data_IF_295854675611
#
_entry.id   IF_295854675611
#
_cell.length_a   1.000
_cell.length_b   1.000
_cell.length_c   1.000
_cell.angle_alpha   90.00
_cell.angle_beta   90.00
_cell.angle_gamma   90.00
#
_symmetry.space_group_name_H-M   'P 1'
#
loop_
_entity.id
_entity.type
_entity.pdbx_description
1 polymer ?
#
# COMPACT_ATOMS: atom_id res chain seq x y z
N UNK A 1 -7.76 6.77 -9.24
CA UNK A 1 -7.42 6.16 -8.04
C UNK A 1 -6.83 5.01 -8.29
N UNK A 2 -5.15 5.22 -7.79
CA UNK A 2 -4.14 4.46 -8.91
C UNK A 2 -3.90 2.83 -8.29
N UNK A 3 -5.36 2.15 -7.71
CA UNK A 3 -5.49 1.22 -7.38
C UNK A 3 -4.65 -0.04 -6.86
N UNK A 4 -3.49 0.79 -5.71
CA UNK A 4 -2.66 0.70 -5.40
C UNK A 4 -2.88 0.34 -3.86
N UNK A 5 -2.51 -0.78 -2.55
CA UNK A 5 -3.18 -0.09 -1.49
C UNK A 5 -1.34 -0.26 -0.92
N UNK A 6 -1.45 1.00 0.11
CA UNK A 6 -0.57 1.52 0.68
C UNK A 6 -0.33 0.46 2.18
N UNK A 7 0.65 -0.09 2.24
CA UNK A 7 1.09 -1.05 4.03
C UNK A 7 2.08 0.31 4.47
N UNK A 8 1.72 0.58 5.54
CA UNK A 8 2.99 1.27 6.45
C UNK A 8 3.28 0.28 7.63
N UNK A 9 4.39 0.44 8.11
CA UNK A 9 4.86 -0.48 9.06
C UNK A 9 5.99 0.53 10.20
N UNK A 10 5.67 -0.02 11.41
CA UNK A 10 5.94 1.08 12.65
C UNK A 10 6.61 0.26 13.10
N UNK A 11 7.62 0.06 14.48
CA UNK A 11 7.95 0.17 15.76
C UNK A 11 6.60 0.31 16.35
N UNK A 12 6.69 -0.62 17.78
CA UNK A 12 5.50 -0.42 18.76
C UNK A 12 6.50 0.43 19.71
N UNK A 13 5.60 1.55 20.46
CA UNK A 13 6.07 2.51 21.17
C UNK A 13 5.29 2.14 22.78
N UNK A 14 5.74 2.54 24.16
CA UNK A 14 4.30 2.48 25.14
C UNK A 14 4.05 3.94 25.27
N UNK A 15 3.34 4.02 25.92
CA UNK A 15 2.80 5.49 26.58
C UNK A 15 1.82 5.39 28.07
N UNK A 16 2.26 6.31 28.35
CA UNK A 16 1.65 5.95 29.96
C UNK A 16 0.46 7.11 30.11
N UNK A 17 -0.68 6.56 29.81
CA UNK A 17 -1.81 7.44 30.04
C UNK A 17 -2.54 7.50 30.99
N UNK A 18 -3.18 8.71 31.54
CA UNK A 18 -3.80 8.85 32.93
C UNK A 18 -5.38 8.53 32.29
N UNK A 19 -6.25 7.44 32.80
CA UNK A 19 -7.25 7.99 32.97
C UNK A 19 -8.22 8.42 33.69
N UNK A 20 -9.59 8.46 33.62
CA UNK A 20 -10.58 9.45 33.56
C UNK A 20 -10.53 9.54 35.29
N UNK A 21 -10.41 8.11 35.97
CA UNK A 21 -10.29 7.15 37.43
C UNK A 21 -9.02 8.23 37.83
N UNK A 22 -7.78 8.77 37.53
CA UNK A 22 -6.89 8.66 37.65
C UNK A 22 -5.78 7.99 37.62
N UNK A 23 -5.68 6.70 37.77
CA UNK A 23 -5.03 5.52 37.54
C UNK A 23 -4.45 5.42 35.91
N UNK A 24 -3.29 5.23 36.10
CA UNK A 24 -2.32 5.18 35.00
C UNK A 24 -1.92 3.68 34.20
N UNK A 25 -2.37 4.09 33.32
CA UNK A 25 -2.16 3.00 32.09
C UNK A 25 -1.02 3.05 30.57
N UNK A 26 -0.76 2.07 30.97
CA UNK A 26 0.08 1.76 29.91
C UNK A 26 -0.20 1.35 28.17
N UNK A 27 -0.27 2.36 27.66
CA UNK A 27 -0.82 1.97 25.84
C UNK A 27 0.38 2.07 24.90
N UNK A 28 0.02 0.77 23.61
CA UNK A 28 1.05 0.60 23.15
C UNK A 28 0.49 1.32 21.50
N UNK A 29 1.33 1.93 20.84
CA UNK A 29 1.44 2.72 19.97
C UNK A 29 2.16 2.74 18.83
N UNK A 30 2.17 2.59 17.86
CA UNK A 30 2.94 3.07 16.09
C UNK A 30 4.19 4.02 16.51
N UNK A 31 5.24 3.66 16.66
CA UNK A 31 6.41 4.46 17.22
C UNK A 31 6.10 5.47 15.49
N UNK A 32 5.58 6.59 15.50
CA UNK A 32 5.41 7.43 14.92
C UNK A 32 5.82 9.02 15.36
N UNK A 33 5.88 10.06 14.96
CA UNK A 33 6.43 11.66 15.25
C UNK A 33 4.61 11.85 14.99
N UNK A 34 3.81 12.52 16.37
CA UNK A 34 2.51 12.55 16.74
C UNK A 34 1.94 13.32 15.40
N UNK A 35 2.44 14.36 14.31
CA UNK A 35 1.38 14.83 13.44
C UNK A 35 1.75 13.47 12.07
N UNK A 36 2.38 12.69 11.75
CA UNK A 36 2.73 11.70 11.41
C UNK A 36 1.44 10.72 11.32
N UNK A 37 1.09 10.23 12.99
CA UNK A 37 0.33 9.39 13.48
C UNK A 37 -1.33 10.13 13.07
N UNK A 38 -1.39 11.57 13.53
CA UNK A 38 -2.53 11.68 13.12
C UNK A 38 -3.15 11.97 11.71
N UNK A 39 -2.27 12.08 10.92
CA UNK A 39 -2.46 11.69 9.43
C UNK A 39 -2.83 10.67 8.64
N UNK A 40 -1.83 9.37 9.40
CA UNK A 40 -1.89 8.27 9.04
C UNK A 40 -3.26 7.84 9.62
N UNK A 41 -3.46 8.18 10.88
CA UNK A 41 -4.95 8.05 11.40
C UNK A 41 -6.25 7.81 10.65
N UNK A 42 -5.91 9.22 9.82
CA UNK A 42 -7.29 9.89 9.21
C UNK A 42 -7.72 9.09 7.73
N UNK A 43 -6.47 8.35 7.05
CA UNK A 43 -6.40 7.71 6.16
C UNK A 43 -6.22 6.36 5.77
N UNK A 44 -5.45 5.82 6.75
CA UNK A 44 -5.87 4.27 6.64
C UNK A 44 -6.82 3.54 7.04
N UNK A 45 -7.47 2.29 6.63
CA UNK A 45 -8.86 1.56 6.76
C UNK A 45 -8.61 0.76 8.05
N UNK A 46 -7.37 0.06 8.31
CA UNK A 46 -7.16 -0.43 9.42
C UNK A 46 -5.88 -0.04 9.93
N UNK A 47 -5.25 -0.24 11.33
CA UNK A 47 -4.51 -0.32 12.25
C UNK A 47 -4.15 -0.99 13.26
N UNK A 48 -3.34 -1.81 12.71
CA UNK A 48 -3.09 -3.45 13.51
C UNK A 48 -1.58 -3.46 14.43
N UNK A 49 -1.98 -4.07 15.46
CA UNK A 49 -0.95 -4.74 15.73
C UNK A 49 -0.39 -6.49 15.69
N UNK A 50 0.68 -6.46 15.87
CA UNK A 50 1.52 -7.47 15.29
C UNK A 50 1.80 -8.19 16.93
N UNK A 51 1.08 -8.76 17.51
CA UNK A 51 1.50 -9.75 18.45
C UNK A 51 1.56 -10.78 18.64
N UNK A 52 2.30 -11.94 19.14
CA UNK A 52 2.45 -13.27 19.06
C UNK A 52 2.13 -13.76 20.32
N UNK A 53 1.58 -15.16 20.59
CA UNK A 53 1.18 -16.06 21.85
C UNK A 53 1.67 -17.39 21.47
N UNK A 54 1.78 -18.05 22.66
CA UNK A 54 2.45 -19.20 22.62
C UNK A 54 1.07 -19.71 22.96
N UNK A 55 1.28 -21.51 22.58
CA UNK A 55 -0.29 -22.26 22.65
C UNK A 55 0.14 -23.32 23.82
N UNK A 56 -0.69 -23.70 24.51
CA UNK A 56 -0.05 -24.79 25.83
C UNK A 56 0.83 -26.21 24.74
N UNK A 57 1.11 -25.61 23.88
CA UNK A 57 1.97 -26.95 23.47
C UNK A 57 3.17 -26.28 22.84
N UNK A 58 3.31 -24.81 23.14
CA UNK A 58 4.53 -24.01 23.45
C UNK A 58 4.88 -23.32 21.82
N UNK A 59 3.97 -23.56 20.63
CA UNK A 59 4.02 -23.22 19.43
C UNK A 59 3.68 -21.87 19.41
N UNK A 60 4.79 -20.93 19.27
CA UNK A 60 4.64 -19.37 18.77
C UNK A 60 3.60 -19.29 17.48
N UNK A 61 2.65 -18.51 17.43
CA UNK A 61 1.77 -18.00 16.67
C UNK A 61 1.76 -16.27 16.63
N UNK A 62 1.73 -15.92 15.64
CA UNK A 62 1.63 -14.48 15.16
C UNK A 62 -0.03 -13.95 14.95
N UNK A 63 -0.60 -13.06 15.54
CA UNK A 63 -1.64 -12.47 15.32
C UNK A 63 -1.59 -11.22 15.37
N UNK A 64 -2.46 -10.27 14.17
CA UNK A 64 -2.70 -9.31 14.34
C UNK A 64 -4.10 -8.74 15.04
N UNK A 65 -4.14 -7.98 15.31
CA UNK A 65 -4.86 -7.39 16.52
C UNK A 65 -5.30 -6.03 15.64
N UNK A 66 -6.59 -6.36 15.63
CA UNK A 66 -7.32 -4.83 14.40
C UNK A 66 -8.45 -3.97 15.20
N UNK A 67 -8.70 -4.44 16.83
CA UNK A 67 -9.41 -3.61 17.94
C UNK A 67 -8.69 -3.09 18.98
N UNK A 68 -8.83 -1.74 19.30
CA UNK A 68 -8.58 -1.10 20.61
C UNK A 68 -8.72 -2.20 21.50
N UNK A 69 -8.18 -2.12 22.83
CA UNK A 69 -8.50 -2.45 24.27
C UNK A 69 -7.58 -1.18 24.91
N UNK A 70 -8.13 -1.32 25.98
CA UNK A 70 -7.54 -0.01 27.02
C UNK A 70 -5.96 -0.07 27.24
N UNK A 71 -5.05 -1.19 26.74
CA UNK A 71 -3.54 -1.33 26.39
C UNK A 71 -2.97 -1.22 25.52
N UNK A 72 -3.91 -1.40 24.19
CA UNK A 72 -3.42 -1.28 22.91
C UNK A 72 -4.27 -0.38 21.87
N UNK A 73 -3.53 0.57 20.90
CA UNK A 73 -4.16 1.46 20.01
C UNK A 73 -4.45 0.65 18.91
N UNK A 74 -5.42 0.10 18.66
CA UNK A 74 -5.67 -0.27 17.15
C UNK A 74 -7.36 -0.15 16.44
N UNK A 75 -7.37 -0.17 15.45
CA UNK A 75 -8.79 0.28 15.02
C UNK A 75 -9.00 -0.40 13.53
N UNK A 76 -10.41 -0.28 13.11
CA UNK A 76 -10.63 -0.52 11.70
C UNK A 76 -12.20 0.25 11.23
N UNK A 77 -12.06 0.65 10.41
CA UNK A 77 -13.32 1.24 9.55
C UNK A 77 -14.63 0.07 9.05
N UNK A 78 -13.88 -1.56 9.22
CA UNK A 78 -14.94 -2.37 9.01
C UNK A 78 -15.08 -2.95 9.57
N UNK A 79 -16.41 -2.45 10.25
CA UNK A 79 -17.41 -2.80 11.31
C UNK A 79 -17.19 -4.20 11.98
N UNK A 80 -17.18 -5.17 10.63
CA UNK A 80 -17.13 -6.64 11.03
C UNK A 80 -15.93 -7.54 11.03
N UNK A 81 -14.91 -6.25 10.61
CA UNK A 81 -13.49 -7.25 11.31
C UNK A 81 -13.72 -7.67 12.43
N UNK A 82 -13.11 -8.83 12.07
CA UNK A 82 -12.66 -9.72 13.43
C UNK A 82 -11.31 -9.17 14.28
N UNK A 83 -11.26 -9.34 15.63
CA UNK A 83 -10.23 -8.14 16.62
C UNK A 83 -9.12 -8.66 16.82
N UNK A 84 -8.89 -10.27 16.50
CA UNK A 84 -7.72 -10.69 16.31
C UNK A 84 -7.71 -11.75 14.93
N UNK A 85 -6.66 -11.94 14.24
CA UNK A 85 -6.43 -12.28 12.78
C UNK A 85 -5.22 -13.23 12.80
N UNK A 86 -5.00 -14.35 12.73
CA UNK A 86 -3.88 -15.15 12.55
C UNK A 86 -2.68 -13.89 11.43
N UNK A 87 -1.50 -13.85 11.87
CA UNK A 87 -0.95 -12.55 10.82
C UNK A 87 -0.43 -13.72 9.52
N UNK A 88 -1.18 -12.84 8.30
CA UNK A 88 -0.74 -13.19 7.37
C UNK A 88 -1.54 -12.91 5.92
N UNK A 89 -0.86 -12.50 4.82
CA UNK A 89 -1.77 -11.53 3.75
C UNK A 89 -2.86 -12.07 3.27
N UNK A 90 -2.93 -13.80 3.37
CA UNK A 90 -4.45 -14.40 2.93
C UNK A 90 -5.45 -14.22 4.06
N UNK A 91 -4.75 -14.49 5.49
CA UNK A 91 -5.77 -14.67 6.47
C UNK A 91 -6.60 -12.77 6.95
N UNK A 92 -5.75 -11.77 6.64
CA UNK A 92 -6.00 -10.62 6.27
C UNK A 92 -6.91 -10.47 4.96
N UNK A 93 -6.69 -10.60 3.74
CA UNK A 93 -7.92 -10.58 2.99
C UNK A 93 -8.98 -11.52 3.05
N UNK A 94 -8.98 -12.68 3.55
CA UNK A 94 -10.03 -13.31 3.75
C UNK A 94 -10.91 -12.83 5.45
N UNK A 95 -10.55 -11.81 5.82
CA UNK A 95 -11.22 -11.67 7.23
C UNK A 95 -11.92 -10.02 6.76
N UNK A 96 -11.23 -9.16 5.26
CA UNK A 96 -11.67 -8.31 5.25
C UNK A 96 -13.23 -8.63 4.50
N UNK A 97 -12.81 -9.14 3.55
CA UNK A 97 -14.21 -10.25 2.82
C UNK A 97 -15.18 -10.42 3.61
N UNK A 98 -14.91 -11.35 4.50
CA UNK A 98 -15.81 -11.54 5.51
C UNK A 98 -16.51 -10.49 6.39
N UNK A 99 -16.28 -9.76 6.41
CA UNK A 99 -16.19 -8.53 7.25
C UNK A 99 -17.21 -7.33 6.07
N UNK A 100 -16.79 -7.31 5.04
CA UNK A 100 -17.80 -6.83 3.68
C UNK A 100 -19.17 -7.35 3.95
N UNK A 101 -18.54 -8.73 3.70
CA UNK A 101 -20.24 -9.77 3.13
C UNK A 101 -20.99 -9.77 4.74
N UNK A 102 -20.61 -9.83 5.36
CA UNK A 102 -21.22 -9.43 7.14
C UNK A 102 -22.00 -7.80 6.95
N UNK A 103 -21.37 -6.74 6.56
CA UNK A 103 -21.86 -5.42 6.60
C UNK A 103 -22.88 -5.52 5.71
N UNK A 104 -23.10 -5.92 4.05
CA UNK A 104 -24.11 -6.51 3.53
C UNK A 104 -25.34 -7.14 3.82
N UNK A 105 -24.89 -8.04 4.46
CA UNK A 105 -26.13 -8.69 5.18
C UNK A 105 -26.62 -8.52 6.55
N UNK A 106 -25.98 -7.53 7.14
CA UNK A 106 -26.78 -7.45 8.23
C UNK A 106 -27.11 -5.62 8.43
N UNK A 107 -27.01 -4.76 7.46
CA UNK A 107 -26.77 -3.76 7.28
C UNK A 107 -27.70 -2.95 6.22
N UNK A 108 -27.53 -3.91 5.15
CA UNK A 108 -28.06 -3.72 3.89
C UNK A 108 -26.98 -2.60 2.70
N UNK A 109 -25.77 -2.86 3.38
CA UNK A 109 -25.52 -1.53 2.52
C UNK A 109 -24.50 -2.41 1.46
N UNK A 110 -25.27 -2.00 -0.02
CA UNK A 110 -24.39 -2.70 -1.35
C UNK A 110 -23.08 -1.63 -1.34
N UNK A 111 -22.11 -2.58 -1.16
CA UNK A 111 -20.80 -2.41 -1.86
C UNK A 111 -20.74 -2.20 -3.08
N UNK A 112 -20.85 -1.46 -3.76
CA UNK A 112 -21.13 -1.14 -4.96
C UNK A 112 -19.67 -1.41 -5.89
N UNK A 113 -19.33 -2.43 -5.89
CA UNK A 113 -17.98 -3.00 -6.44
C UNK A 113 -17.89 -1.92 -7.98
N UNK A 114 -17.62 -0.56 -7.74
CA UNK A 114 -17.61 0.54 -8.79
C UNK A 114 -16.39 0.55 -9.43
N UNK A 115 -15.61 -0.08 -8.74
CA UNK A 115 -13.89 -0.28 -9.70
C UNK A 115 -13.79 -1.52 -10.07
N UNK A 116 -14.14 -1.52 -11.10
CA UNK A 116 -13.15 -2.88 -11.91
C UNK A 116 -11.97 -2.37 -11.60
N UNK A 117 -11.48 -2.59 -10.54
CA UNK A 117 -9.99 -2.83 -10.51
C UNK A 117 -9.48 -4.15 -11.36
N UNK A 118 -9.46 -3.92 -12.80
CA UNK A 118 -8.96 -4.24 -13.80
C UNK A 118 -7.56 -4.43 -12.83
N UNK A 119 -6.76 -5.47 -12.80
CA UNK A 119 -5.52 -5.81 -12.17
C UNK A 119 -5.30 -5.01 -13.43
N UNK A 120 -4.34 -3.74 -13.79
CA UNK A 120 -3.11 -3.71 -14.76
C UNK A 120 -2.40 -4.59 -14.62
N UNK A 121 -2.49 -5.99 -14.64
CA UNK A 121 -1.72 -7.19 -15.12
C UNK A 121 -2.67 -8.03 -16.29
N UNK A 122 -2.46 -6.92 -17.18
CA UNK A 122 -2.40 -6.90 -18.57
C UNK A 122 -0.91 -6.96 -18.36
N UNK A 123 0.07 -8.27 -18.25
CA UNK A 123 1.47 -8.36 -18.23
C UNK A 123 1.60 -7.61 -19.60
N UNK A 124 2.19 -6.39 -19.32
CA UNK A 124 2.69 -5.04 -19.94
C UNK A 124 3.47 -5.89 -21.10
N UNK A 125 3.12 -5.52 -22.63
CA UNK A 125 3.93 -6.48 -23.26
C UNK A 125 5.15 -5.38 -23.64
N UNK A 126 6.43 -6.59 -23.13
CA UNK A 126 7.27 -5.46 -23.37
C UNK A 126 7.53 -4.74 -24.37
N UNK A 127 7.75 -5.15 -25.76
CA UNK A 127 7.36 -5.48 -27.08
C UNK A 127 6.63 -3.93 -27.93
N UNK A 128 5.22 -4.23 -27.21
CA UNK A 128 4.31 -3.33 -27.36
C UNK A 128 4.68 -2.21 -26.37
N UNK A 129 5.05 -1.82 -25.53
CA UNK A 129 5.61 -0.69 -24.24
C UNK A 129 7.17 -0.12 -25.35
N UNK A 130 7.72 -0.45 -25.28
CA UNK A 130 9.28 -0.57 -26.39
C UNK A 130 8.97 0.27 -27.39
N UNK A 131 8.33 -0.31 -28.62
CA UNK A 131 7.53 0.39 -29.74
C UNK A 131 7.12 1.39 -29.42
N UNK A 132 6.43 1.68 -28.78
CA UNK A 132 5.56 2.61 -28.14
C UNK A 132 6.56 4.00 -27.49
N UNK A 133 7.62 3.85 -26.73
CA UNK A 133 8.53 4.21 -26.15
C UNK A 133 8.91 4.80 -27.32
N UNK A 134 10.01 4.29 -28.26
CA UNK A 134 10.30 4.58 -29.32
C UNK A 134 9.87 5.08 -30.41
N UNK A 135 8.46 4.86 -30.42
CA UNK A 135 8.02 6.29 -31.56
C UNK A 135 7.77 7.92 -31.16
N UNK A 136 7.48 7.62 -29.54
CA UNK A 136 7.31 8.49 -28.77
C UNK A 136 8.71 9.41 -28.66
N UNK A 137 9.81 8.93 -28.43
CA UNK A 137 11.12 9.25 -28.72
C UNK A 137 11.45 10.25 -30.13
N UNK A 138 10.85 9.36 -31.09
CA UNK A 138 10.95 9.91 -32.24
C UNK A 138 10.38 11.44 -32.35
N UNK A 139 9.17 11.53 -32.28
CA UNK A 139 8.17 12.16 -32.45
C UNK A 139 8.92 13.65 -31.30
N UNK A 140 9.06 13.32 -30.25
CA UNK A 140 9.93 14.24 -29.55
C UNK A 140 11.02 15.08 -29.50
N UNK A 141 11.82 14.07 -30.27
CA UNK A 141 13.18 14.57 -30.93
C UNK A 141 13.13 15.32 -31.98
N UNK A 142 11.99 15.19 -32.81
CA UNK A 142 11.96 15.86 -34.08
C UNK A 142 11.13 16.80 -34.09
N UNK A 143 10.32 17.42 -32.71
CA UNK A 143 10.20 18.69 -32.24
C UNK A 143 11.00 19.37 -31.72
N UNK A 144 11.84 19.15 -30.98
CA UNK A 144 13.40 19.51 -30.37
C UNK A 144 14.28 18.71 -29.89
N UNK A 145 15.26 18.81 -30.52
CA UNK A 145 16.25 18.00 -29.94
C UNK A 145 16.79 18.38 -28.43
N UNK A 146 16.60 19.08 -27.71
CA UNK A 146 16.90 19.35 -26.18
C UNK A 146 15.80 18.42 -25.69
N UNK A 147 14.76 17.78 -26.30
CA UNK A 147 14.24 16.53 -25.58
C UNK A 147 14.85 15.51 -25.21
N UNK A 148 15.98 15.19 -25.95
CA UNK A 148 16.67 13.90 -26.29
C UNK A 148 17.90 13.85 -24.50
N UNK A 149 18.07 15.14 -24.02
CA UNK A 149 18.67 15.35 -23.10
C UNK A 149 17.97 14.92 -21.71
N UNK A 150 16.24 15.98 -21.56
CA UNK A 150 15.54 15.98 -20.94
C UNK A 150 14.93 14.35 -20.99
N UNK A 151 14.96 13.70 -21.56
CA UNK A 151 14.02 11.95 -21.58
C UNK A 151 15.10 11.18 -20.81
N UNK A 152 16.26 11.75 -21.52
CA UNK A 152 17.54 10.50 -20.76
C UNK A 152 17.95 11.51 -19.35
N UNK A 153 17.73 12.17 -18.99
CA UNK A 153 17.49 12.59 -17.77
C UNK A 153 16.27 12.12 -16.72
N UNK A 154 14.97 11.94 -17.05
CA UNK A 154 14.05 11.27 -16.76
C UNK A 154 13.70 9.34 -16.81
N UNK A 155 14.92 8.93 -17.53
CA UNK A 155 15.24 7.75 -17.52
C UNK A 155 16.15 7.31 -16.40
N UNK A 156 17.31 8.65 -16.19
CA UNK A 156 18.20 8.49 -14.95
C UNK A 156 17.80 8.34 -13.84
N UNK A 157 16.32 9.53 -13.46
CA UNK A 157 15.84 9.31 -12.20
C UNK A 157 15.03 8.25 -11.87
N UNK A 158 14.06 7.50 -12.60
CA UNK A 158 13.77 6.55 -12.50
C UNK A 158 14.33 5.03 -12.54
N UNK A 159 16.01 5.11 -12.99
CA UNK A 159 16.81 3.68 -12.88
C UNK A 159 17.54 4.37 -11.51
N UNK A 160 17.60 5.16 -11.49
CA UNK A 160 18.74 5.86 -10.50
C UNK A 160 20.34 5.62 -10.84
N UNK A 161 20.45 5.33 -12.35
CA UNK A 161 22.22 5.62 -12.85
C UNK A 161 21.27 5.41 -14.41
N UNK A 162 22.54 6.47 -15.10
CA UNK A 162 22.02 6.39 -16.67
C UNK A 162 22.30 4.97 -17.53
N UNK A 163 21.22 5.15 -18.36
CA UNK A 163 20.98 4.19 -18.62
C UNK A 163 19.85 4.76 -20.52
N UNK A 164 19.94 3.93 -21.74
CA UNK A 164 19.28 4.52 -22.28
C UNK A 164 18.31 3.61 -22.55
N UNK A 165 16.90 4.48 -23.67
CA UNK A 165 15.87 3.85 -23.88
C UNK A 165 16.03 2.03 -24.43
N UNK A 166 17.09 1.72 -25.13
CA UNK A 166 17.43 0.71 -25.84
C UNK A 166 18.17 -0.50 -24.86
N UNK A 167 18.11 0.02 -23.86
CA UNK A 167 19.09 -0.86 -22.85
C UNK A 167 17.82 -1.46 -21.65
N UNK A 168 16.74 -1.09 -21.38
CA UNK A 168 15.47 -1.91 -21.07
C UNK A 168 15.21 -3.35 -21.50
N UNK A 169 14.96 -3.68 -20.63
CA UNK A 169 15.05 -5.64 -20.24
C UNK A 169 13.96 -6.21 -20.03
N UNK A 170 12.99 -7.13 -20.45
CA UNK A 170 11.36 -7.84 -20.39
C UNK A 170 11.29 -7.38 -18.79
N UNK A 171 12.21 -7.74 -18.23
CA UNK A 171 12.17 -7.68 -16.23
C UNK A 171 11.54 -6.34 -16.02
N UNK A 172 12.32 -5.63 -16.31
CA UNK A 172 12.06 -3.48 -16.63
C UNK A 172 10.79 -3.20 -17.03
N UNK A 173 9.87 -4.14 -17.65
CA UNK A 173 9.01 -3.63 -18.58
C UNK A 173 8.13 -2.54 -17.84
N UNK A 174 8.22 -2.50 -16.00
CA UNK A 174 7.20 -1.61 -15.58
C UNK A 174 7.72 -0.27 -15.50
N UNK A 175 9.22 -0.31 -15.80
CA UNK A 175 9.86 1.24 -15.59
C UNK A 175 9.79 1.36 -16.43
N UNK A 176 10.08 0.89 -17.93
CA UNK A 176 9.55 1.36 -19.31
C UNK A 176 8.41 2.08 -19.53
N UNK A 177 6.70 1.45 -19.11
CA UNK A 177 5.62 1.81 -19.03
C UNK A 177 6.03 3.26 -18.35
N UNK A 178 6.58 3.55 -16.97
CA UNK A 178 6.54 4.47 -16.76
C UNK A 178 7.50 5.86 -16.96
N UNK A 179 8.48 5.59 -18.04
CA UNK A 179 9.30 6.47 -18.88
C UNK A 179 8.09 6.71 -20.06
N UNK A 180 7.85 6.19 -20.71
CA UNK A 180 6.68 6.20 -21.84
C UNK A 180 5.74 7.09 -21.07
N UNK A 181 5.18 7.35 -19.73
CA UNK A 181 3.95 8.13 -19.23
C UNK A 181 4.81 9.26 -19.12
N UNK A 182 5.88 9.68 -18.83
CA UNK A 182 6.64 10.14 -18.30
C UNK A 182 7.18 11.22 -19.22
N UNK A 183 7.15 10.37 -20.89
CA UNK A 183 7.74 11.05 -22.05
C UNK A 183 6.50 11.56 -22.97
N UNK A 184 5.11 11.33 -22.55
CA UNK A 184 3.54 11.72 -22.99
C UNK A 184 3.59 13.13 -22.25
N UNK A 185 3.46 13.34 -21.31
CA UNK A 185 3.17 14.45 -20.33
C UNK A 185 4.11 15.50 -20.98
N UNK A 186 5.64 15.85 -21.93
CA UNK A 186 6.08 16.10 -22.37
C UNK A 186 5.57 17.42 -23.73
#
# INVERSE_FOLDING_TARGET
MLGYGLVLIAHSASRTEKTAEGSEVEIIYPDMPKRASEICNGLVDVIGYIGGEYDEQGNYTRYLYTRETPTLFAGSRFKYLAPKIKFGYNELVSAIADAIEMAEKRDGVTVVDSVEITPHTEALNFEAVRKEAQELWMDLISKDEANATTILKKIEMIMGHRMKLSEFTEDQVDLLALAVAEMRDM
#
